data_IF_350364676039
#
_entry.id   IF_350364676039
#
_cell.length_a   1.000
_cell.length_b   1.000
_cell.length_c   1.000
_cell.angle_alpha   90.00
_cell.angle_beta   90.00
_cell.angle_gamma   90.00
#
_symmetry.space_group_name_H-M   'P 1'
#
loop_
_entity.id
_entity.type
_entity.pdbx_description
1 polymer ?
#
# COMPACT_ATOMS: atom_id res chain seq x y z
N UNK A 1 19.76 -7.17 11.32
CA UNK A 1 18.29 -7.39 11.76
C UNK A 1 17.78 -6.58 10.80
N UNK A 2 16.69 -7.79 10.13
CA UNK A 2 15.63 -7.11 9.30
C UNK A 2 14.97 -6.39 9.37
N UNK A 3 15.03 -5.21 8.55
CA UNK A 3 13.84 -3.86 8.70
C UNK A 3 12.62 -3.95 7.45
N UNK A 4 11.64 -4.06 8.03
CA UNK A 4 10.43 -3.88 6.84
C UNK A 4 9.99 -2.27 6.85
N UNK A 5 9.37 -2.04 5.61
CA UNK A 5 9.08 -0.76 5.58
C UNK A 5 7.14 -1.03 5.70
N UNK A 6 6.73 -0.11 6.40
CA UNK A 6 5.24 -0.71 6.93
C UNK A 6 4.18 0.76 6.66
N UNK A 7 3.37 0.73 6.10
CA UNK A 7 2.43 2.06 5.84
C UNK A 7 0.82 0.75 6.75
N UNK A 8 -0.18 1.92 7.30
CA UNK A 8 -1.07 1.80 7.19
C UNK A 8 -2.31 2.25 6.04
N UNK A 9 -2.70 1.35 5.99
CA UNK A 9 -4.03 1.93 4.95
C UNK A 9 -5.43 1.35 4.58
N UNK A 10 -6.67 1.92 4.03
CA UNK A 10 -7.43 1.14 3.42
C UNK A 10 -7.74 0.91 2.48
N UNK A 11 -8.10 0.35 2.06
CA UNK A 11 -8.07 -0.63 0.50
C UNK A 11 -9.53 -0.29 -0.13
N UNK A 12 -9.39 0.19 -1.22
CA UNK A 12 -10.74 0.49 -1.74
C UNK A 12 -11.42 -0.95 -2.62
N UNK A 13 -12.70 -0.83 -2.02
CA UNK A 13 -13.21 -1.71 -2.38
C UNK A 13 -13.40 -2.26 -3.77
N UNK A 14 -14.22 -3.27 -4.19
CA UNK A 14 -14.62 -3.47 -5.78
C UNK A 14 -15.75 -3.11 -5.54
N UNK A 15 -16.37 -2.69 -6.78
CA UNK A 15 -15.95 -2.18 -8.24
C UNK A 15 -14.86 -1.06 -8.25
N UNK A 16 -14.86 -0.39 -7.51
CA UNK A 16 -13.83 1.08 -7.76
C UNK A 16 -12.41 0.87 -7.22
N UNK A 17 -12.05 -0.42 -7.00
CA UNK A 17 -10.75 -0.59 -6.88
C UNK A 17 -9.98 -0.84 -8.63
N UNK A 18 -11.39 -1.40 -9.55
CA UNK A 18 -10.40 -2.36 -10.86
C UNK A 18 -11.09 -0.90 -11.30
N UNK A 19 -11.80 0.44 -11.52
CA UNK A 19 -11.77 1.59 -11.96
C UNK A 19 -10.50 2.36 -11.66
N UNK A 20 -9.86 2.07 -10.90
CA UNK A 20 -8.79 3.14 -10.02
C UNK A 20 -7.69 2.50 -10.84
N UNK A 21 -7.19 1.25 -11.00
CA UNK A 21 -6.45 0.21 -11.94
C UNK A 21 -6.36 0.32 -13.01
N UNK A 22 -7.37 0.65 -13.87
CA UNK A 22 -7.67 1.09 -14.89
C UNK A 22 -7.05 2.28 -15.35
N UNK A 23 -7.01 3.49 -14.87
CA UNK A 23 -6.64 4.89 -14.33
C UNK A 23 -4.88 4.99 -14.43
N UNK A 24 -4.61 4.51 -13.30
CA UNK A 24 -3.38 4.14 -12.83
C UNK A 24 -2.58 3.61 -13.88
N UNK A 25 -2.92 2.06 -14.80
CA UNK A 25 -2.23 1.77 -15.73
C UNK A 25 -2.12 2.59 -16.95
N UNK A 26 -3.14 3.66 -17.05
CA UNK A 26 -3.40 4.20 -18.57
C UNK A 26 -2.27 5.40 -18.19
N UNK A 27 -2.22 5.97 -16.84
CA UNK A 27 -1.49 6.87 -16.55
C UNK A 27 -0.13 6.60 -16.48
N UNK A 28 0.60 5.19 -16.66
CA UNK A 28 1.83 4.51 -16.60
C UNK A 28 2.20 4.96 -14.91
N UNK A 29 1.16 4.66 -13.66
CA UNK A 29 1.47 4.60 -12.60
C UNK A 29 2.11 3.58 -11.94
N UNK A 30 3.95 4.04 -11.65
CA UNK A 30 5.01 2.51 -11.96
C UNK A 30 4.39 1.93 -10.08
N UNK A 31 3.98 1.98 -9.32
CA UNK A 31 3.46 1.93 -8.30
C UNK A 31 2.62 0.96 -8.04
N UNK A 32 1.85 0.65 -9.54
CA UNK A 32 0.91 -0.32 -9.52
C UNK A 32 0.43 -1.22 -9.09
N UNK A 33 2.26 -1.76 -9.32
CA UNK A 33 2.34 -3.62 -9.12
C UNK A 33 2.22 -3.83 -7.44
N UNK A 34 2.92 -2.53 -6.32
CA UNK A 34 3.11 -2.87 -5.47
C UNK A 34 2.89 -2.90 -4.35
N UNK A 35 1.27 -2.39 -4.36
CA UNK A 35 0.34 -1.52 -3.47
C UNK A 35 -1.25 -1.82 -4.26
N UNK A 36 -2.36 -2.22 -4.01
CA UNK A 36 -3.81 -2.39 -4.50
C UNK A 36 -4.19 -1.00 -4.38
N UNK A 37 -5.06 -0.78 -5.15
CA UNK A 37 -5.61 1.09 -5.00
C UNK A 37 -6.29 1.35 -3.26
N UNK A 38 -5.72 2.30 -3.03
CA UNK A 38 -5.44 2.41 -0.94
C UNK A 38 -5.88 3.87 -0.89
N UNK A 39 -5.91 4.40 0.24
CA UNK A 39 -5.72 5.86 1.53
C UNK A 39 -4.76 5.25 2.28
N UNK A 40 -3.83 5.73 1.93
CA UNK A 40 -3.01 6.15 3.27
C UNK A 40 -3.42 6.87 4.39
N UNK A 41 -3.83 6.04 5.33
CA UNK A 41 -3.69 6.45 7.08
C UNK A 41 -2.43 6.93 7.23
N UNK A 42 -1.55 6.16 7.31
CA UNK A 42 0.09 6.26 7.91
C UNK A 42 1.29 6.45 6.80
N UNK A 43 2.13 6.98 6.85
CA UNK A 43 2.99 7.20 6.05
C UNK A 43 3.94 5.96 6.48
N UNK A 44 4.31 4.77 4.95
CA UNK A 44 5.52 4.27 5.76
C UNK A 44 6.76 4.75 6.42
N UNK A 45 6.74 4.01 7.63
CA UNK A 45 7.60 3.99 8.24
C UNK A 45 9.01 2.48 8.16
N UNK A 46 10.17 2.86 8.67
CA UNK A 46 10.83 1.66 8.59
C UNK A 46 10.78 0.98 10.56
N UNK A 47 10.04 -0.35 10.17
CA UNK A 47 10.25 -0.95 11.72
C UNK A 47 10.69 -1.81 11.37
N UNK A 48 11.86 -2.57 13.27
CA UNK A 48 12.28 -3.60 13.67
C UNK A 48 11.95 -4.44 13.75
N UNK A 49 11.87 -5.73 13.15
CA UNK A 49 11.20 -7.42 12.98
C UNK A 49 10.80 -7.34 14.51
N UNK A 50 11.43 -6.89 15.42
CA UNK A 50 11.07 -7.08 16.96
C UNK A 50 9.63 -6.49 17.24
N UNK A 51 9.67 -5.15 16.82
CA UNK A 51 8.35 -3.90 16.96
C UNK A 51 7.26 -4.43 15.95
N UNK A 52 6.96 -5.58 15.08
CA UNK A 52 5.99 -5.42 14.15
C UNK A 52 5.36 -7.34 15.01
N UNK A 53 6.05 -7.55 15.85
CA UNK A 53 5.49 -9.20 16.89
C UNK A 53 4.76 -8.48 17.75
N UNK A 54 4.58 -7.59 18.59
CA UNK A 54 4.21 -6.97 19.40
C UNK A 54 2.59 -6.29 19.04
N UNK A 55 2.98 -6.17 17.93
CA UNK A 55 1.24 -5.14 17.34
C UNK A 55 0.18 -6.14 16.81
#
# INVERSE_FOLDING_TARGET
MARHRIAVALLVPQPQAAELDGLRRALGAAERERVPPHITLASPVNLRDAELRDA
#
